data_IF_978221810822
#
_entry.id   IF_978221810822
#
_cell.length_a   1.000
_cell.length_b   1.000
_cell.length_c   1.000
_cell.angle_alpha   90.00
_cell.angle_beta   90.00
_cell.angle_gamma   90.00
#
_symmetry.space_group_name_H-M   'P 1'
#
loop_
_entity.id
_entity.type
_entity.pdbx_description
1 polymer ?
#
# COMPACT_ATOMS: atom_id res chain seq x y z
N UNK A 1 29.69 6.25 -23.21
CA UNK A 1 28.81 6.15 -24.09
C UNK A 1 28.17 6.88 -24.04
N UNK A 2 27.84 8.42 -24.75
CA UNK A 2 26.53 9.30 -24.64
C UNK A 2 25.01 8.57 -24.21
N UNK A 3 24.99 7.99 -23.43
CA UNK A 3 23.42 7.64 -23.32
C UNK A 3 22.19 8.60 -23.59
N UNK A 4 22.79 9.91 -23.88
CA UNK A 4 21.06 10.79 -23.95
C UNK A 4 20.90 11.00 -25.57
N UNK A 5 19.86 10.98 -25.71
CA UNK A 5 19.42 11.38 -26.87
C UNK A 5 18.86 13.06 -26.84
N UNK A 6 19.41 14.17 -26.54
CA UNK A 6 19.31 15.34 -26.09
C UNK A 6 18.25 16.08 -27.03
N UNK A 7 17.39 15.54 -28.76
CA UNK A 7 16.56 15.45 -29.50
C UNK A 7 15.30 15.52 -28.49
N UNK A 8 15.29 13.97 -28.34
CA UNK A 8 14.15 13.40 -27.40
C UNK A 8 13.65 14.08 -26.16
N UNK A 9 15.28 14.29 -25.31
CA UNK A 9 14.79 14.66 -24.05
C UNK A 9 14.53 16.19 -23.85
N UNK A 10 14.54 17.03 -24.99
CA UNK A 10 14.31 18.75 -25.02
C UNK A 10 12.76 18.44 -25.46
N UNK A 11 12.41 17.53 -26.30
CA UNK A 11 10.79 17.38 -26.38
C UNK A 11 9.53 16.70 -25.22
N UNK A 12 10.69 15.94 -24.61
CA UNK A 12 10.01 15.23 -23.20
C UNK A 12 9.66 16.10 -22.21
N UNK A 13 10.74 16.93 -21.99
CA UNK A 13 10.93 17.95 -20.96
C UNK A 13 9.98 19.25 -21.15
N UNK A 14 9.19 19.89 -22.56
CA UNK A 14 8.64 20.78 -23.00
C UNK A 14 7.48 20.09 -23.02
N UNK A 15 7.14 18.84 -23.60
CA UNK A 15 5.44 18.19 -23.47
C UNK A 15 5.13 17.90 -21.97
N UNK A 16 5.91 17.38 -20.95
CA UNK A 16 6.03 17.02 -19.75
C UNK A 16 5.19 18.69 -18.92
N UNK A 17 5.92 19.50 -19.17
CA UNK A 17 5.65 20.68 -18.60
C UNK A 17 4.13 21.19 -19.16
N UNK A 18 3.90 21.61 -20.37
CA UNK A 18 2.53 21.47 -21.14
C UNK A 18 1.54 20.38 -20.57
N UNK A 19 1.80 19.63 -20.33
CA UNK A 19 0.71 18.16 -20.14
C UNK A 19 0.64 18.85 -18.32
N UNK A 20 1.32 18.99 -17.27
CA UNK A 20 1.32 19.72 -16.19
C UNK A 20 0.73 20.25 -15.84
N UNK A 21 0.88 21.45 -16.78
CA UNK A 21 0.03 23.24 -16.37
C UNK A 21 -1.12 22.41 -17.14
N UNK A 22 -1.66 21.80 -18.01
CA UNK A 22 -2.94 22.10 -19.18
C UNK A 22 -3.46 21.15 -17.61
N UNK A 23 -2.90 19.88 -17.15
CA UNK A 23 -4.03 19.36 -15.88
C UNK A 23 -4.18 20.40 -14.37
N UNK A 24 -2.80 20.94 -14.29
CA UNK A 24 -2.86 21.52 -12.99
C UNK A 24 -3.71 22.81 -13.19
N UNK A 25 -4.11 23.04 -14.44
CA UNK A 25 -5.41 24.15 -14.64
C UNK A 25 -6.64 23.91 -14.98
N UNK A 26 -6.87 22.75 -15.23
CA UNK A 26 -8.11 21.87 -14.88
C UNK A 26 -8.80 21.01 -13.91
N UNK A 27 -7.65 20.87 -12.95
CA UNK A 27 -7.64 20.79 -11.35
C UNK A 27 -8.05 22.27 -10.64
N UNK A 28 -7.41 23.11 -10.92
CA UNK A 28 -8.19 23.97 -10.37
C UNK A 28 -9.32 24.44 -10.11
N UNK A 29 -9.72 24.46 -11.61
CA UNK A 29 -10.97 25.05 -12.01
C UNK A 29 -12.06 24.17 -11.46
N UNK A 30 -11.90 22.84 -11.76
CA UNK A 30 -12.89 21.69 -11.11
C UNK A 30 -13.04 22.32 -9.35
N UNK A 31 -11.81 22.65 -8.91
CA UNK A 31 -11.77 22.59 -7.35
C UNK A 31 -12.30 23.89 -6.70
N UNK A 32 -12.50 25.29 -7.96
CA UNK A 32 -13.16 26.12 -7.74
C UNK A 32 -14.78 26.07 -7.74
N UNK A 33 -15.38 25.07 -8.24
CA UNK A 33 -16.86 24.75 -8.44
C UNK A 33 -16.92 25.27 -9.91
N UNK A 34 -15.84 25.02 -10.81
CA UNK A 34 -16.03 25.75 -12.18
C UNK A 34 -16.53 24.43 -13.06
N UNK A 35 -17.78 24.42 -13.92
CA UNK A 35 -17.69 23.37 -14.99
C UNK A 35 -16.80 22.69 -15.67
N UNK A 36 -16.38 21.92 -15.46
CA UNK A 36 -15.38 21.42 -16.39
C UNK A 36 -15.62 20.10 -17.02
N UNK A 37 -15.03 20.11 -18.25
CA UNK A 37 -14.87 18.62 -19.11
C UNK A 37 -13.60 17.97 -19.34
N UNK A 38 -13.57 16.56 -19.22
CA UNK A 38 -12.26 15.95 -19.04
C UNK A 38 -11.73 16.20 -20.71
N UNK A 39 -12.64 16.18 -21.83
CA UNK A 39 -11.96 15.98 -22.88
C UNK A 39 -11.21 17.38 -23.18
N UNK A 40 -11.65 18.64 -22.14
CA UNK A 40 -10.45 19.59 -22.33
C UNK A 40 -8.75 19.31 -21.60
N UNK A 41 -8.94 17.94 -21.36
CA UNK A 41 -7.46 17.51 -21.08
C UNK A 41 -6.86 17.26 -21.78
N UNK A 42 -5.64 17.97 -22.46
CA UNK A 42 -4.58 17.50 -23.33
C UNK A 42 -4.13 16.34 -23.61
N UNK A 43 -3.96 15.72 -24.68
CA UNK A 43 -3.46 14.18 -24.58
C UNK A 43 -2.02 14.66 -24.36
N UNK A 44 -1.27 14.05 -23.61
CA UNK A 44 -0.18 13.58 -22.93
C UNK A 44 0.97 13.32 -24.57
N UNK A 45 1.57 13.78 -25.13
CA UNK A 45 2.57 13.22 -26.82
C UNK A 45 3.88 12.24 -26.01
N UNK A 46 3.84 12.22 -24.85
CA UNK A 46 5.48 11.55 -24.78
C UNK A 46 4.86 10.34 -24.65
N UNK A 47 3.91 9.35 -25.22
CA UNK A 47 3.72 8.11 -25.37
C UNK A 47 4.30 8.05 -26.79
N UNK A 48 4.63 8.80 -27.36
CA UNK A 48 5.25 8.39 -28.74
C UNK A 48 7.28 8.15 -28.72
N UNK A 49 7.50 8.62 -27.28
CA UNK A 49 8.92 8.12 -27.10
C UNK A 49 9.02 7.02 -25.94
N UNK A 50 7.93 6.74 -25.37
CA UNK A 50 7.90 6.02 -24.41
C UNK A 50 9.42 5.04 -24.07
N UNK A 51 9.15 3.79 -25.19
CA UNK A 51 10.40 3.18 -25.40
C UNK A 51 11.35 3.38 -25.98
N UNK A 52 11.97 4.62 -26.08
CA UNK A 52 12.64 5.20 -26.40
C UNK A 52 13.67 5.61 -25.21
N UNK A 53 13.00 6.25 -24.49
CA UNK A 53 13.11 7.18 -23.07
C UNK A 53 13.53 5.86 -22.03
N UNK A 54 12.62 4.80 -21.61
CA UNK A 54 12.92 3.65 -21.68
C UNK A 54 14.58 3.19 -21.94
N UNK A 55 14.71 2.83 -22.99
CA UNK A 55 16.26 2.61 -23.51
C UNK A 55 17.28 3.74 -22.72
N UNK A 56 16.83 4.77 -22.56
CA UNK A 56 17.96 5.76 -22.18
C UNK A 56 17.90 5.75 -20.42
N UNK A 57 16.92 5.64 -20.06
CA UNK A 57 16.67 5.54 -18.57
C UNK A 57 17.80 4.22 -18.61
N UNK A 58 17.47 2.95 -18.74
CA UNK A 58 18.51 1.97 -18.56
C UNK A 58 20.00 2.03 -18.33
N UNK A 59 20.26 2.41 -19.88
CA UNK A 59 22.09 3.17 -20.12
C UNK A 59 22.12 4.10 -18.82
N UNK A 60 21.51 4.99 -18.66
CA UNK A 60 21.47 5.84 -17.45
C UNK A 60 22.28 5.48 -16.35
N UNK A 61 21.31 4.12 -16.06
CA UNK A 61 21.55 3.17 -14.56
C UNK A 61 22.61 2.46 -14.78
N UNK A 62 23.09 1.89 -16.09
CA UNK A 62 24.27 1.51 -15.88
C UNK A 62 25.41 2.44 -16.05
N UNK A 63 25.65 3.52 -16.40
CA UNK A 63 26.32 4.65 -16.11
C UNK A 63 26.52 4.93 -14.94
N UNK A 64 25.70 4.66 -13.98
CA UNK A 64 25.11 5.25 -12.30
C UNK A 64 24.78 6.85 -12.39
N UNK A 65 24.51 7.53 -14.16
CA UNK A 65 24.23 8.75 -13.87
C UNK A 65 22.45 9.45 -13.66
N UNK A 66 22.23 8.88 -12.45
CA UNK A 66 20.75 8.63 -11.91
C UNK A 66 20.12 10.50 -11.93
N UNK A 67 21.08 11.05 -11.28
CA UNK A 67 20.73 12.97 -10.75
C UNK A 67 20.73 13.18 -12.01
N UNK A 68 21.63 13.38 -13.21
CA UNK A 68 21.74 13.70 -14.79
C UNK A 68 20.34 13.42 -15.24
N UNK A 69 19.78 11.93 -15.35
CA UNK A 69 18.71 11.11 -16.14
C UNK A 69 17.42 11.59 -15.50
N UNK A 70 17.72 12.47 -14.06
CA UNK A 70 15.99 13.46 -13.28
C UNK A 70 15.97 14.54 -14.01
N UNK A 71 17.43 14.96 -14.56
CA UNK A 71 17.26 16.30 -14.96
C UNK A 71 16.95 16.45 -16.37
N UNK A 72 17.57 15.32 -17.26
CA UNK A 72 17.55 15.64 -18.64
C UNK A 72 15.78 14.64 -18.58
N UNK A 73 15.56 14.14 -18.23
CA UNK A 73 13.79 12.98 -18.56
C UNK A 73 13.62 13.10 -17.04
N UNK A 74 12.66 14.02 -17.00
CA UNK A 74 11.60 13.86 -15.67
C UNK A 74 11.11 12.58 -16.21
N UNK A 75 10.74 12.11 -14.48
CA UNK A 75 9.88 10.59 -14.65
C UNK A 75 8.38 11.21 -14.59
N UNK A 76 7.60 10.18 -15.82
CA UNK A 76 6.44 10.17 -16.13
C UNK A 76 5.59 8.43 -16.20
N UNK A 77 4.68 8.48 -15.32
CA UNK A 77 3.85 7.12 -15.25
C UNK A 77 3.10 6.80 -16.61
N UNK A 78 2.23 7.87 -16.88
CA UNK A 78 0.96 7.29 -17.68
C UNK A 78 1.44 7.20 -18.84
N UNK A 79 2.66 7.56 -19.83
CA UNK A 79 2.97 7.60 -20.87
C UNK A 79 3.71 6.43 -21.10
N UNK A 80 4.39 5.62 -20.12
CA UNK A 80 5.33 4.21 -20.08
C UNK A 80 4.02 3.87 -20.00
N UNK A 81 3.01 3.45 -18.63
CA UNK A 81 1.82 2.81 -18.98
C UNK A 81 1.69 1.75 -20.10
N UNK A 82 1.02 2.53 -21.60
CA UNK A 82 0.60 1.70 -22.50
C UNK A 82 1.57 1.28 -22.96
N UNK A 83 2.69 1.81 -23.06
CA UNK A 83 4.10 1.14 -23.98
C UNK A 83 4.54 -0.72 -23.32
N UNK A 84 4.32 -0.54 -21.75
CA UNK A 84 4.43 -1.96 -20.71
C UNK A 84 3.66 -2.59 -19.65
N UNK A 85 2.32 -2.29 -20.33
CA UNK A 85 1.27 -3.18 -19.67
C UNK A 85 1.34 -4.29 -19.19
N UNK A 86 2.09 -5.01 -20.41
CA UNK A 86 2.27 -6.72 -20.04
C UNK A 86 3.31 -7.30 -19.17
N UNK A 87 4.02 -5.85 -18.59
CA UNK A 87 5.08 -6.19 -17.83
C UNK A 87 5.00 -5.36 -16.39
N UNK A 88 3.85 -4.99 -16.19
CA UNK A 88 3.29 -4.55 -14.65
C UNK A 88 3.54 -5.13 -13.76
N UNK A 89 3.75 -4.81 -12.64
CA UNK A 89 3.29 -5.56 -11.71
C UNK A 89 2.99 -4.32 -10.46
N UNK A 90 2.60 -5.31 -9.12
CA UNK A 90 2.50 -4.65 -8.03
C UNK A 90 3.83 -4.36 -7.53
N UNK A 91 3.62 -3.14 -6.68
CA UNK A 91 4.42 -2.70 -5.88
C UNK A 91 4.25 -2.48 -4.34
N UNK A 92 4.66 -3.31 -2.99
CA UNK A 92 4.40 -3.14 -2.14
C UNK A 92 5.55 -2.27 -1.87
N UNK A 93 5.24 -0.98 -1.26
CA UNK A 93 5.43 -0.47 -0.42
C UNK A 93 5.24 -0.61 1.26
N UNK A 94 6.22 -0.83 2.22
CA UNK A 94 6.25 -1.80 3.31
C UNK A 94 6.81 -0.48 4.93
N UNK A 95 7.65 -0.45 4.54
CA UNK A 95 8.17 0.82 5.97
C UNK A 95 9.58 0.89 4.87
N UNK A 96 10.38 1.66 6.21
CA UNK A 96 11.56 1.88 6.48
C UNK A 96 11.88 1.27 7.54
N UNK A 97 13.44 1.16 7.35
CA UNK A 97 14.46 0.42 8.40
C UNK A 97 14.93 1.55 9.36
N UNK A 98 15.75 1.24 9.82
CA UNK A 98 15.71 2.01 11.05
C UNK A 98 17.14 2.95 11.04
N UNK A 99 18.10 2.85 9.93
CA UNK A 99 19.06 3.76 9.33
C UNK A 99 18.43 3.96 7.77
N UNK A 100 17.01 4.36 7.78
CA UNK A 100 16.81 5.28 6.60
C UNK A 100 16.37 4.34 5.56
N UNK A 101 16.69 2.97 5.50
CA UNK A 101 16.34 2.22 3.72
C UNK A 101 15.55 1.94 4.27
N UNK A 102 14.86 1.64 2.85
CA UNK A 102 13.40 1.60 2.47
C UNK A 102 13.13 0.35 2.30
N UNK A 103 12.39 -0.73 2.76
CA UNK A 103 11.74 -2.19 2.22
C UNK A 103 10.35 -1.66 1.27
N UNK A 104 10.48 -2.95 0.34
CA UNK A 104 9.36 -2.91 -0.20
C UNK A 104 8.90 -4.39 -1.41
N UNK A 105 8.26 -4.44 -1.58
CA UNK A 105 8.00 -6.17 -2.46
C UNK A 105 7.66 -5.59 -3.85
N UNK A 106 7.55 -6.64 -4.32
CA UNK A 106 7.13 -6.87 -6.31
C UNK A 106 6.42 -8.07 -5.94
N UNK A 107 5.44 -8.66 -6.91
CA UNK A 107 4.67 -9.72 -7.07
C UNK A 107 3.23 -9.53 -6.99
N UNK A 108 2.64 -10.70 -7.17
CA UNK A 108 1.19 -10.84 -6.91
C UNK A 108 0.97 -12.09 -6.72
N UNK A 109 -0.04 -12.74 -6.52
CA UNK A 109 -0.29 -14.02 -5.81
C UNK A 109 -0.04 -15.03 -7.03
N UNK A 110 -0.02 -14.69 -8.17
CA UNK A 110 0.33 -15.58 -9.10
C UNK A 110 1.63 -15.27 -9.86
N UNK A 111 2.49 -14.75 -9.27
CA UNK A 111 4.21 -14.50 -9.42
C UNK A 111 4.83 -14.19 -7.91
N UNK A 112 6.07 -15.17 -8.07
CA UNK A 112 6.78 -15.66 -6.71
C UNK A 112 7.13 -14.09 -6.00
N UNK A 113 6.27 -13.71 -5.48
CA UNK A 113 7.05 -12.35 -4.60
C UNK A 113 8.57 -12.26 -4.88
N UNK A 114 9.00 -10.89 -4.30
CA UNK A 114 10.20 -10.90 -3.69
C UNK A 114 10.51 -9.48 -2.80
N UNK A 115 10.88 -9.73 -1.91
CA UNK A 115 11.09 -8.17 -1.00
C UNK A 115 12.86 -7.39 -1.37
N UNK A 116 12.71 -6.21 -1.65
CA UNK A 116 14.03 -5.26 -2.25
C UNK A 116 14.19 -4.31 -0.57
N UNK A 117 15.61 -3.98 -0.53
CA UNK A 117 15.73 -2.91 -0.04
C UNK A 117 16.33 -1.96 -0.50
N UNK A 118 16.27 -0.56 -0.36
CA UNK A 118 17.14 0.28 -0.99
C UNK A 118 17.65 1.52 -0.21
N UNK A 119 18.65 1.39 -0.11
CA UNK A 119 19.26 2.13 1.25
C UNK A 119 19.37 4.05 0.44
N UNK A 120 19.95 4.82 1.24
CA UNK A 120 19.68 6.20 1.01
C UNK A 120 20.45 6.64 -0.26
N UNK A 121 21.18 5.71 -0.69
CA UNK A 121 21.66 6.27 -1.74
C UNK A 121 21.03 5.65 -3.17
N UNK A 122 20.00 5.21 -2.97
CA UNK A 122 19.16 3.88 -3.61
C UNK A 122 19.70 2.79 -4.45
N UNK A 123 20.45 2.59 -3.42
CA UNK A 123 21.30 1.03 -4.19
C UNK A 123 20.44 0.02 -3.43
N UNK A 124 20.01 -0.39 -4.84
CA UNK A 124 18.40 -1.58 -4.40
C UNK A 124 19.29 -3.04 -4.11
N UNK A 125 18.84 -3.75 -3.57
CA UNK A 125 18.99 -5.07 -3.04
C UNK A 125 17.74 -6.25 -2.89
N UNK A 126 18.02 -6.93 -3.56
CA UNK A 126 16.68 -8.44 -3.50
C UNK A 126 17.19 -9.22 -2.28
N UNK A 127 16.61 -9.59 -1.60
CA UNK A 127 16.64 -10.44 -0.58
C UNK A 127 16.01 -11.49 -0.84
N UNK A 128 16.25 -12.52 0.10
CA UNK A 128 15.67 -14.31 0.28
C UNK A 128 13.91 -14.27 0.55
N UNK A 129 13.70 -13.48 0.96
CA UNK A 129 11.97 -13.21 1.59
C UNK A 129 11.16 -12.84 0.20
N UNK A 130 10.48 -13.83 0.89
CA UNK A 130 8.96 -13.85 -0.34
C UNK A 130 8.08 -12.25 -0.26
N UNK A 131 7.78 -12.38 1.39
CA UNK A 131 7.11 -11.31 1.74
C UNK A 131 7.69 -10.41 2.88
N UNK A 132 7.02 -9.32 3.43
CA UNK A 132 7.55 -8.92 4.87
C UNK A 132 6.39 -7.77 5.00
N UNK A 133 6.06 -7.81 6.20
CA UNK A 133 5.43 -6.56 7.32
C UNK A 133 6.34 -6.12 8.27
N UNK A 134 5.68 -5.27 8.95
CA UNK A 134 6.43 -4.79 10.04
C UNK A 134 5.21 -4.09 11.11
N UNK A 135 5.82 -3.56 12.66
CA UNK A 135 4.90 -3.46 13.38
C UNK A 135 4.80 -1.53 13.12
N UNK A 136 3.68 -0.98 14.01
CA UNK A 136 3.49 0.26 13.60
C UNK A 136 4.14 1.62 13.33
N UNK A 137 5.78 0.98 14.47
CA UNK A 137 6.81 1.91 14.78
C UNK A 137 7.63 1.74 13.88
N UNK A 138 7.89 0.40 12.96
CA UNK A 138 8.67 -0.31 12.14
C UNK A 138 9.95 -0.78 12.78
N UNK A 139 9.84 -0.72 14.12
CA UNK A 139 11.09 -1.53 14.75
C UNK A 139 10.91 -3.17 14.81
N UNK A 140 9.70 -3.83 14.81
CA UNK A 140 9.67 -5.31 14.56
C UNK A 140 9.35 -5.51 13.75
N UNK A 141 10.24 -6.74 12.60
CA UNK A 141 9.67 -6.89 10.90
C UNK A 141 9.09 -8.31 11.26
N UNK A 142 8.60 -8.76 10.24
CA UNK A 142 8.16 -10.36 10.13
C UNK A 142 8.46 -10.39 8.30
N UNK A 143 9.65 -11.10 8.59
CA UNK A 143 10.15 -11.92 7.32
C UNK A 143 9.87 -13.02 6.33
N UNK A 144 8.93 -13.48 5.50
CA UNK A 144 8.50 -15.00 4.95
C UNK A 144 8.84 -15.39 4.14
N UNK A 145 9.79 -16.39 4.23
CA UNK A 145 10.09 -17.57 3.18
C UNK A 145 9.73 -18.94 3.05
N UNK A 146 10.30 -19.44 2.05
CA UNK A 146 9.36 -21.13 2.38
C UNK A 146 9.24 -21.64 3.53
N UNK A 147 10.71 -21.44 4.45
CA UNK A 147 10.89 -22.16 5.54
C UNK A 147 9.53 -21.45 6.90
N UNK A 148 9.18 -20.42 6.36
CA UNK A 148 8.22 -20.18 7.83
C UNK A 148 8.67 -18.52 7.69
N UNK A 149 8.21 -18.04 8.75
CA UNK A 149 8.21 -16.21 9.23
C UNK A 149 9.35 -16.68 9.94
N UNK A 150 9.95 -15.39 9.93
CA UNK A 150 11.11 -14.63 10.88
C UNK A 150 10.59 -13.49 11.37
N UNK A 151 10.61 -13.14 13.00
CA UNK A 151 10.40 -12.03 13.43
C UNK A 151 11.59 -11.67 14.01
N UNK A 152 12.18 -10.21 13.47
CA UNK A 152 13.13 -9.59 13.71
C UNK A 152 13.39 -8.23 14.16
N UNK A 153 14.10 -7.95 15.14
CA UNK A 153 14.04 -6.92 15.98
C UNK A 153 14.88 -5.32 15.08
N UNK A 154 14.94 -4.39 14.52
CA UNK A 154 15.75 -3.44 14.08
C UNK A 154 16.67 -3.94 13.19
N UNK A 155 16.17 -4.44 12.07
CA UNK A 155 16.91 -5.09 11.27
C UNK A 155 17.67 -3.94 10.20
N UNK A 156 18.79 -4.36 9.65
CA UNK A 156 19.51 -3.56 8.92
C UNK A 156 19.23 -3.70 7.39
N UNK A 157 19.62 -3.17 6.20
CA UNK A 157 19.33 -2.93 4.75
C UNK A 157 19.86 -4.85 4.38
N UNK A 158 20.31 -5.70 4.86
CA UNK A 158 19.84 -7.00 4.54
C UNK A 158 19.08 -7.73 5.34
N UNK A 159 17.81 -7.08 6.32
CA UNK A 159 17.00 -7.70 7.05
C UNK A 159 17.36 -8.97 7.68
N UNK A 160 18.80 -8.26 8.49
CA UNK A 160 19.48 -9.31 9.16
C UNK A 160 19.37 -8.36 10.92
N UNK A 161 19.20 -8.99 11.78
CA UNK A 161 18.58 -8.50 13.18
C UNK A 161 18.42 -9.12 14.34
N UNK A 162 18.16 -9.20 15.70
CA UNK A 162 18.00 -9.91 16.50
C UNK A 162 16.55 -10.80 16.25
N UNK A 163 16.28 -11.83 16.05
CA UNK A 163 15.72 -12.84 16.19
C UNK A 163 14.62 -12.72 17.36
N UNK A 164 13.83 -12.72 17.29
CA UNK A 164 12.62 -12.22 18.18
C UNK A 164 11.88 -13.78 18.30
N UNK A 165 11.42 -14.08 17.24
CA UNK A 165 10.23 -15.55 16.85
C UNK A 165 10.83 -15.98 15.63
N UNK A 166 10.23 -17.29 15.51
CA UNK A 166 10.14 -17.97 14.20
C UNK A 166 9.09 -19.14 14.07
N UNK A 167 7.83 -18.53 13.24
CA UNK A 167 7.22 -19.17 12.96
C UNK A 167 7.31 -20.30 11.91
N UNK A 168 6.91 -21.55 12.05
CA UNK A 168 7.20 -22.77 10.74
C UNK A 168 5.74 -22.66 10.20
N UNK A 169 5.79 -23.01 8.81
CA UNK A 169 4.34 -22.88 7.85
C UNK A 169 4.12 -24.07 8.11
N UNK A 170 4.40 -25.27 8.82
CA UNK A 170 3.61 -26.41 9.57
C UNK A 170 3.32 -26.35 10.57
N UNK A 171 3.58 -25.80 11.76
CA UNK A 171 2.99 -25.89 12.73
C UNK A 171 2.08 -24.47 12.91
N UNK A 172 1.97 -23.80 11.92
CA UNK A 172 0.65 -22.89 11.58
C UNK A 172 -0.43 -23.69 11.18
N UNK A 173 0.17 -24.31 10.03
CA UNK A 173 -0.75 -25.55 9.65
C UNK A 173 -1.69 -26.11 10.39
N UNK A 174 -0.70 -27.06 10.72
CA UNK A 174 -1.50 -28.15 11.95
C UNK A 174 -2.73 -27.36 12.92
N UNK A 175 -1.73 -25.94 13.46
CA UNK A 175 -2.99 -25.34 14.55
C UNK A 175 -4.24 -25.16 13.76
N UNK A 176 -4.45 -24.92 12.45
CA UNK A 176 -5.11 -24.05 11.69
C UNK A 176 -6.12 -25.26 11.11
N UNK A 177 -5.33 -26.40 10.58
CA UNK A 177 -6.25 -27.67 10.69
C UNK A 177 -7.04 -28.57 11.95
N UNK A 178 -6.41 -28.42 13.48
CA UNK A 178 -7.15 -28.42 14.35
C UNK A 178 -8.47 -27.66 14.43
N UNK A 179 -8.51 -26.55 14.06
CA UNK A 179 -9.97 -25.64 14.39
C UNK A 179 -10.91 -25.60 12.96
N UNK A 180 -10.24 -25.98 12.04
CA UNK A 180 -10.68 -26.32 10.29
C UNK A 180 -10.40 -27.64 9.53
N UNK A 181 -10.83 -28.62 10.61
CA UNK A 181 -10.56 -30.10 10.13
C UNK A 181 -11.12 -30.36 8.76
N UNK A 182 -12.46 -29.78 8.22
CA UNK A 182 -13.02 -30.40 7.51
C UNK A 182 -13.49 -29.34 6.29
N UNK A 183 -12.85 -27.99 6.30
CA UNK A 183 -12.61 -26.52 5.56
C UNK A 183 -11.40 -26.37 4.50
N UNK A 184 -11.68 -26.14 3.68
CA UNK A 184 -10.47 -26.00 2.67
C UNK A 184 -9.67 -24.56 3.34
N UNK A 185 -8.48 -24.40 3.55
CA UNK A 185 -7.72 -22.98 4.55
C UNK A 185 -6.63 -22.86 3.99
N UNK A 186 -6.05 -21.90 5.17
CA UNK A 186 -4.36 -21.32 4.86
C UNK A 186 -3.69 -23.12 5.00
N UNK A 187 -4.70 -24.02 5.84
CA UNK A 187 -3.59 -25.12 5.98
C UNK A 187 -3.31 -26.01 4.81
N UNK A 188 -3.96 -25.98 4.27
CA UNK A 188 -3.90 -26.60 2.63
C UNK A 188 -2.78 -26.12 1.69
N UNK A 189 -2.82 -24.77 1.74
CA UNK A 189 -1.86 -24.06 0.76
C UNK A 189 0.03 -24.80 0.78
N UNK A 190 0.22 -25.37 -0.23
CA UNK A 190 1.56 -25.67 -0.90
C UNK A 190 2.24 -24.63 -0.64
N UNK A 191 1.92 -23.65 -0.56
CA UNK A 191 2.71 -22.23 -0.95
C UNK A 191 2.87 -21.02 0.10
N UNK A 192 2.34 -21.48 1.21
CA UNK A 192 1.59 -20.39 2.08
C UNK A 192 2.12 -18.67 2.14
N UNK A 193 3.41 -19.18 1.88
CA UNK A 193 4.38 -17.62 1.38
C UNK A 193 3.52 -16.71 0.47
N UNK A 194 3.24 -17.64 -0.53
CA UNK A 194 2.35 -16.65 -1.70
C UNK A 194 1.29 -16.09 -1.45
N UNK A 195 0.53 -16.56 -0.52
CA UNK A 195 -0.94 -16.29 -0.45
C UNK A 195 -1.22 -14.80 0.72
N UNK A 196 0.31 -14.52 1.15
CA UNK A 196 -0.18 -13.19 1.81
C UNK A 196 -0.21 -12.00 1.22
N UNK A 197 -1.42 -11.50 2.10
CA UNK A 197 -1.75 -10.32 1.81
C UNK A 197 -1.11 -9.35 3.04
N UNK A 198 -0.92 -9.13 4.18
CA UNK A 198 -0.68 -8.73 5.62
C UNK A 198 -0.30 -9.59 6.34
N UNK A 199 1.19 -8.99 7.07
CA UNK A 199 2.06 -9.34 8.24
C UNK A 199 2.06 -8.72 9.15
N UNK A 200 1.44 -8.72 9.82
CA UNK A 200 2.12 -7.45 11.26
C UNK A 200 2.39 -8.10 12.72
N UNK A 201 3.69 -7.78 12.40
CA UNK A 201 4.16 -8.47 14.18
C UNK A 201 3.17 -7.67 15.19
N UNK A 202 3.06 -7.97 16.50
CA UNK A 202 2.58 -7.57 17.36
C UNK A 202 3.35 -7.86 18.40
N UNK A 203 3.33 -7.17 19.80
CA UNK A 203 4.02 -7.57 21.28
C UNK A 203 5.51 -8.20 20.68
N UNK A 204 5.91 -7.15 20.62
CA UNK A 204 7.75 -7.56 19.88
C UNK A 204 7.55 -9.27 19.44
N UNK A 205 6.42 -9.45 18.43
CA UNK A 205 6.77 -10.78 17.87
C UNK A 205 6.40 -11.93 18.70
N UNK A 206 5.17 -11.84 19.62
CA UNK A 206 5.10 -12.78 20.62
C UNK A 206 3.58 -13.16 20.13
N UNK A 207 3.23 -12.25 18.60
CA UNK A 207 1.99 -12.29 17.95
C UNK A 207 1.88 -12.16 16.66
N UNK A 208 0.99 -12.66 15.82
CA UNK A 208 1.25 -11.90 14.10
C UNK A 208 -0.30 -12.07 13.53
N UNK A 209 -0.84 -11.28 13.57
CA UNK A 209 -1.64 -10.64 13.00
C UNK A 209 -1.05 -11.10 11.18
N UNK A 210 -2.04 -12.33 10.19
CA UNK A 210 -1.49 -12.25 9.00
C UNK A 210 -3.18 -12.64 8.40
N UNK A 211 -2.73 -12.22 7.26
CA UNK A 211 -3.86 -11.63 6.16
C UNK A 211 -3.36 -12.48 5.26
N UNK A 212 -4.13 -13.66 4.71
CA UNK A 212 -4.15 -14.51 3.43
C UNK A 212 -5.07 -14.14 2.54
N UNK A 213 -5.32 -14.95 1.31
CA UNK A 213 -6.68 -15.37 0.85
C UNK A 213 -7.22 -16.24 1.17
N UNK A 214 -6.96 -17.13 2.16
CA UNK A 214 -7.57 -18.10 2.86
C UNK A 214 -7.92 -17.65 4.55
N UNK A 215 -8.04 -16.40 4.57
CA UNK A 215 -8.75 -16.18 5.90
C UNK A 215 -7.64 -15.00 6.24
N UNK A 216 -8.15 -14.41 7.63
CA UNK A 216 -7.59 -13.61 8.77
C UNK A 216 -7.59 -14.21 9.99
N UNK A 217 -5.82 -14.04 10.45
CA UNK A 217 -5.82 -15.34 11.69
C UNK A 217 -4.87 -14.27 12.48
N UNK A 218 -5.06 -14.39 14.22
CA UNK A 218 -4.03 -14.32 14.72
C UNK A 218 -3.26 -15.47 15.40
N UNK A 219 -1.75 -15.08 15.17
CA UNK A 219 -1.07 -16.48 15.67
C UNK A 219 -0.20 -16.25 16.72
N UNK A 220 -0.04 -16.79 17.92
CA UNK A 220 0.76 -16.82 18.85
C UNK A 220 1.59 -18.20 18.55
N UNK A 221 2.66 -18.24 19.47
CA UNK A 221 3.39 -19.94 18.94
C UNK A 221 2.36 -20.70 19.76
N UNK A 222 1.64 -21.09 20.43
CA UNK A 222 0.72 -22.44 20.06
C UNK A 222 -0.88 -22.38 20.29
N UNK A 223 -1.38 -21.28 19.54
CA UNK A 223 -2.41 -20.87 19.14
C UNK A 223 -2.89 -20.06 17.96
N UNK A 224 -4.03 -20.56 17.29
CA UNK A 224 -4.06 -19.66 16.22
C UNK A 224 -5.77 -19.24 16.13
N UNK A 225 -5.74 -18.08 15.82
CA UNK A 225 -7.25 -17.70 15.80
C UNK A 225 -8.00 -16.75 14.94
N UNK A 226 -8.75 -18.09 14.08
CA UNK A 226 -9.71 -17.13 13.00
C UNK A 226 -10.39 -16.12 13.19
N UNK A 227 -9.93 -15.04 12.50
CA UNK A 227 -10.60 -14.26 13.16
C UNK A 227 -11.79 -13.40 11.91
N UNK A 228 -11.47 -14.24 10.47
CA UNK A 228 -12.63 -13.79 9.28
C UNK A 228 -12.16 -15.06 8.23
N UNK A 229 -12.70 -15.83 7.98
CA UNK A 229 -14.83 -15.64 8.39
C UNK A 229 -15.12 -16.09 9.48
N UNK A 230 -16.02 -15.55 10.60
CA UNK A 230 -16.21 -16.61 11.29
C UNK A 230 -16.12 -17.80 11.34
N UNK A 231 -16.07 -18.29 12.75
CA UNK A 231 -16.42 -20.09 12.76
C UNK A 231 -17.90 -20.12 12.68
N UNK A 232 -18.68 -19.94 13.55
CA UNK A 232 -20.36 -19.63 13.87
C UNK A 232 -20.57 -19.40 11.88
N UNK A 233 -20.24 -18.60 11.00
CA UNK A 233 -20.88 -18.32 9.66
C UNK A 233 -20.30 -19.61 8.43
N UNK A 234 -18.78 -20.41 9.28
CA UNK A 234 -18.79 -21.06 8.53
C UNK A 234 -19.63 -22.26 8.72
N UNK A 235 -19.81 -22.71 9.94
CA UNK A 235 -21.01 -23.71 10.62
C UNK A 235 -22.19 -23.38 10.01
N UNK A 236 -22.54 -22.26 10.71
CA UNK A 236 -23.98 -21.88 9.53
C UNK A 236 -24.15 -21.78 8.67
N UNK A 237 -23.59 -21.40 7.57
CA UNK A 237 -23.38 -21.47 6.08
C UNK A 237 -22.75 -22.37 5.63
N UNK A 238 -22.27 -23.56 6.09
CA UNK A 238 -21.57 -24.76 5.44
C UNK A 238 -20.77 -24.36 4.35
N UNK A 239 -19.62 -23.83 4.66
CA UNK A 239 -18.56 -22.82 3.95
C UNK A 239 -17.48 -24.21 3.37
N UNK A 240 -17.24 -24.01 2.45
CA UNK A 240 -16.47 -25.72 1.47
C UNK A 240 -15.32 -24.77 1.85
N UNK A 241 -14.98 -23.25 1.98
CA UNK A 241 -13.70 -23.06 2.20
C UNK A 241 -13.94 -21.12 3.20
N UNK A 242 -12.24 -21.14 2.85
CA UNK A 242 -12.40 -19.92 4.13
C UNK A 242 -11.54 -18.54 3.00
N UNK A 243 -11.58 -18.73 1.71
CA UNK A 243 -11.42 -17.94 0.89
C UNK A 243 -11.93 -16.14 0.81
N UNK A 244 -11.31 -15.40 0.56
CA UNK A 244 -11.78 -13.62 0.97
C UNK A 244 -11.98 -13.39 -0.59
N UNK A 245 -13.14 -12.97 -0.73
CA UNK A 245 -12.88 -11.47 -1.60
C UNK A 245 -12.42 -10.59 -0.85
N UNK A 246 -11.69 -9.46 -1.69
CA UNK A 246 -10.93 -8.06 -0.75
C UNK A 246 -11.29 -7.86 0.49
N UNK A 247 -10.43 -9.31 1.02
CA UNK A 247 -10.26 -9.26 2.56
C UNK A 247 -9.15 -7.72 2.88
N UNK A 248 -9.65 -7.53 4.08
CA UNK A 248 -8.47 -5.86 4.58
C UNK A 248 -8.41 -6.18 5.98
N UNK A 249 -7.20 -5.78 6.75
CA UNK A 249 -7.29 -5.76 8.24
C UNK A 249 -6.18 -4.60 8.42
N UNK A 250 -6.23 -4.21 9.59
CA UNK A 250 -5.10 -3.04 10.12
C UNK A 250 -4.96 -3.10 11.64
N UNK A 251 -3.87 -2.58 11.92
CA UNK A 251 -3.63 -2.79 13.62
C UNK A 251 -3.82 -1.20 13.78
N UNK A 252 -3.92 -1.18 15.30
CA UNK A 252 -3.70 0.75 16.04
C UNK A 252 -2.26 0.11 16.34
N UNK A 253 -1.98 1.87 16.37
CA UNK A 253 -0.54 2.12 16.68
C UNK A 253 -0.16 1.33 17.79
N UNK A 254 -0.35 0.81 18.74
CA UNK A 254 -0.17 0.59 20.04
C UNK A 254 -0.91 -1.26 20.02
N UNK A 255 -1.02 -1.73 18.80
CA UNK A 255 -1.75 -2.85 19.16
C UNK A 255 -2.35 -3.21 19.78
N UNK A 256 -3.62 -2.47 20.56
CA UNK A 256 -4.82 -2.91 21.15
C UNK A 256 -5.94 -2.99 20.14
N UNK A 257 -6.19 -2.81 19.00
CA UNK A 257 -6.86 -2.93 18.50
C UNK A 257 -6.84 -3.21 17.11
N UNK A 258 -7.92 -4.34 16.36
CA UNK A 258 -7.98 -4.83 15.18
C UNK A 258 -9.11 -4.63 14.02
N UNK A 259 -8.87 -3.80 13.31
CA UNK A 259 -9.69 -3.63 12.53
C UNK A 259 -9.65 -4.86 10.92
N UNK A 260 -10.92 -5.45 10.87
CA UNK A 260 -10.66 -6.20 9.36
C UNK A 260 -12.27 -6.83 8.98
N UNK A 261 -12.26 -7.20 7.67
CA UNK A 261 -13.32 -7.57 7.48
C UNK A 261 -13.02 -8.03 5.74
N UNK A 262 -14.13 -8.35 4.64
CA UNK A 262 -14.31 -8.65 3.58
C UNK A 262 -15.07 -8.12 2.41
N UNK A 263 -15.26 -8.11 1.38
CA UNK A 263 -16.38 -7.85 0.45
C UNK A 263 -17.91 -8.17 1.53
N UNK A 264 -17.91 -9.99 1.57
CA UNK A 264 -18.76 -10.55 2.12
C UNK A 264 -19.32 -10.05 3.63
N UNK A 265 -18.54 -9.32 4.40
CA UNK A 265 -18.88 -8.81 5.37
C UNK A 265 -19.24 -7.45 6.00
N UNK A 266 -19.28 -7.03 7.46
CA UNK A 266 -19.75 -5.74 8.16
C UNK A 266 -17.97 -5.35 8.01
N UNK A 267 -18.27 -4.08 8.72
CA UNK A 267 -16.44 -3.90 9.60
C UNK A 267 -16.54 -4.12 10.73
N UNK A 268 -15.41 -5.39 11.20
CA UNK A 268 -14.86 -5.41 12.39
C UNK A 268 -13.98 -4.83 13.10
N UNK A 269 -14.48 -4.91 14.22
CA UNK A 269 -13.64 -4.19 15.22
C UNK A 269 -12.92 -5.48 16.53
N UNK A 270 -11.77 -5.21 16.40
CA UNK A 270 -11.77 -6.27 17.67
C UNK A 270 -10.66 -5.14 18.93
N UNK A 271 -11.04 -5.48 20.06
CA UNK A 271 -10.31 -4.94 21.18
C UNK A 271 -9.68 -6.32 21.72
N UNK A 272 -8.37 -5.98 21.47
CA UNK A 272 -7.28 -7.63 21.94
C UNK A 272 -7.23 -7.59 23.41
N UNK A 273 -7.29 -6.63 24.55
CA UNK A 273 -7.09 -6.54 25.47
C UNK A 273 -8.42 -7.29 26.16
N UNK A 274 -9.65 -6.87 25.99
CA UNK A 274 -10.67 -7.24 26.39
C UNK A 274 -11.33 -9.02 25.65
N UNK A 275 -10.97 -9.06 24.35
CA UNK A 275 -11.39 -9.95 23.58
C UNK A 275 -12.93 -9.61 23.04
N UNK A 276 -13.22 -7.98 22.92
CA UNK A 276 -14.53 -8.02 22.30
C UNK A 276 -14.20 -7.72 20.71
N UNK A 277 -15.57 -8.26 20.06
CA UNK A 277 -15.58 -8.12 18.55
C UNK A 277 -16.74 -7.10 18.75
N UNK A 278 -16.97 -5.97 17.41
CA UNK A 278 -17.90 -5.11 17.50
C UNK A 278 -18.13 -5.23 15.81
N UNK A 279 -19.33 -4.36 15.24
CA UNK A 279 -19.56 -4.80 13.96
C UNK A 279 -20.04 -3.79 13.91
N UNK A 280 -20.01 -2.80 12.50
CA UNK A 280 -20.43 -1.71 12.01
C UNK A 280 -21.13 -1.97 10.81
N UNK A 281 -22.02 -1.76 10.18
CA UNK A 281 -22.00 -1.74 8.59
C UNK A 281 -21.98 -0.81 8.45
N UNK A 282 -21.77 -1.36 6.80
CA UNK A 282 -20.96 -0.80 5.97
C UNK A 282 -21.80 0.63 5.30
N UNK A 283 -21.37 1.86 4.92
CA UNK A 283 -22.46 2.53 4.58
C UNK A 283 -22.39 2.89 2.69
N UNK A 284 -21.68 2.06 2.02
CA UNK A 284 -21.55 1.32 1.01
C UNK A 284 -21.98 -0.07 0.45
N UNK A 285 -21.76 -0.62 -0.79
CA UNK A 285 -22.25 -1.94 -0.43
C UNK A 285 -21.40 -2.73 -0.08
N UNK A 286 -19.93 -2.88 0.16
CA UNK A 286 -18.74 -3.75 0.52
C UNK A 286 -17.84 -2.79 1.09
N UNK A 287 -17.23 -3.29 2.39
CA UNK A 287 -16.49 -3.35 3.16
C UNK A 287 -15.07 -3.15 2.53
N UNK A 288 -14.19 -2.20 2.46
CA UNK A 288 -12.87 -2.81 1.80
C UNK A 288 -11.47 -1.64 2.20
N UNK A 289 -11.54 -1.68 3.18
CA UNK A 289 -9.85 -0.83 3.69
C UNK A 289 -10.25 -0.48 5.11
N UNK A 290 -9.85 -0.43 6.48
CA UNK A 290 -9.70 0.22 7.64
C UNK A 290 -8.10 0.72 7.69
N UNK A 291 -8.36 1.87 8.04
CA UNK A 291 -7.08 2.42 9.01
C UNK A 291 -7.25 3.29 10.18
N UNK A 292 -6.35 3.45 11.27
CA UNK A 292 -6.31 3.88 12.28
C UNK A 292 -4.94 5.25 11.94
N UNK A 293 -6.03 6.01 13.00
CA UNK A 293 -5.26 7.24 13.37
C UNK A 293 -4.48 7.02 14.26
N UNK A 294 -2.65 7.89 14.25
CA UNK A 294 -1.99 7.59 14.87
C UNK A 294 -1.87 7.64 16.51
N UNK A 295 -2.38 8.75 17.27
CA UNK A 295 -3.08 8.41 18.07
C UNK A 295 -4.16 7.66 18.64
N UNK A 296 -4.36 6.65 18.13
CA UNK A 296 -5.32 5.64 18.65
C UNK A 296 -6.45 5.89 19.17
N UNK A 297 -7.29 7.02 18.24
CA UNK A 297 -8.44 7.69 19.17
C UNK A 297 -9.69 7.25 18.11
N UNK A 298 -9.66 7.13 16.68
CA UNK A 298 -10.02 7.02 15.53
C UNK A 298 -10.00 5.52 14.80
N UNK A 299 -10.74 4.75 14.24
CA UNK A 299 -10.32 4.04 13.22
C UNK A 299 -11.41 4.61 12.08
N UNK A 300 -10.88 4.89 10.45
CA UNK A 300 -11.96 5.01 9.92
C UNK A 300 -12.16 3.76 9.09
N UNK A 301 -13.45 3.37 8.46
CA UNK A 301 -13.66 2.09 7.52
C UNK A 301 -14.14 3.07 5.99
N UNK A 302 -13.56 2.13 5.28
CA UNK A 302 -14.01 2.61 3.83
C UNK A 302 -15.09 1.71 3.01
N UNK A 303 -16.05 1.99 2.79
CA UNK A 303 -16.76 0.63 1.94
C UNK A 303 -16.75 1.61 0.15
N UNK A 304 -16.90 0.31 -0.49
CA UNK A 304 -17.30 0.77 -1.69
C UNK A 304 -17.94 -0.18 -2.72
N UNK A 305 -18.45 0.92 -3.69
CA UNK A 305 -18.94 0.29 -4.84
C UNK A 305 -18.57 0.14 -6.38
N UNK A 306 -17.98 -0.29 -6.87
CA UNK A 306 -16.24 -0.81 -8.02
C UNK A 306 -15.37 0.32 -7.11
N UNK A 307 -15.85 1.55 -8.07
CA UNK A 307 -14.47 2.99 -7.61
C UNK A 307 -15.01 3.85 -6.97
N UNK A 308 -16.46 3.60 -6.48
CA UNK A 308 -16.53 5.04 -5.97
C UNK A 308 -16.69 4.57 -4.31
N UNK A 309 -16.66 5.42 -3.15
CA UNK A 309 -16.78 4.55 -1.88
C UNK A 309 -16.79 5.74 -1.03
N UNK A 310 -17.09 5.68 0.40
CA UNK A 310 -17.57 5.93 1.37
C UNK A 310 -16.69 5.44 2.81
N UNK A 311 -16.20 6.30 3.28
CA UNK A 311 -15.55 6.32 4.59
C UNK A 311 -16.02 7.05 5.50
N UNK A 312 -16.59 6.28 6.29
CA UNK A 312 -16.54 6.64 7.74
C UNK A 312 -15.40 6.88 8.86
N UNK A 313 -15.94 6.98 10.17
CA UNK A 313 -14.73 7.62 11.15
C UNK A 313 -15.82 7.02 12.28
N UNK A 314 -14.62 6.27 13.06
CA UNK A 314 -15.24 5.79 14.45
C UNK A 314 -14.63 6.31 15.94
N UNK A 315 -14.36 7.17 16.44
CA UNK A 315 -13.60 7.41 17.89
C UNK A 315 -13.92 5.78 18.44
N UNK A 316 -13.18 5.40 18.98
CA UNK A 316 -12.72 4.26 19.51
C UNK A 316 -12.98 4.10 20.55
N UNK A 317 -13.34 5.26 21.60
CA UNK A 317 -13.93 5.58 22.67
C UNK A 317 -15.40 5.92 22.83
N UNK A 318 -16.56 5.49 21.98
CA UNK A 318 -17.54 5.83 21.46
C UNK A 318 -17.93 4.22 20.74
N UNK A 319 -16.93 3.25 20.96
CA UNK A 319 -17.81 2.02 20.12
C UNK A 319 -18.39 1.13 21.34
N UNK A 320 -18.16 0.97 22.14
CA UNK A 320 -18.38 -0.03 23.31
C UNK A 320 -20.55 1.01 23.64
N UNK A 321 -21.50 0.18 23.56
CA UNK A 321 -22.33 0.10 23.77
C UNK A 321 -23.41 1.10 22.53
N UNK A 322 -22.34 1.36 21.34
CA UNK A 322 -23.03 2.26 20.41
C UNK A 322 -22.94 1.20 18.94
N UNK A 323 -23.12 -0.25 18.76
CA UNK A 323 -22.77 -0.77 17.59
C UNK A 323 -23.49 -1.01 16.59
N UNK A 324 -24.79 -0.50 16.97
CA UNK A 324 -26.00 -0.36 16.10
C UNK A 324 -26.24 1.07 15.79
N UNK A 325 -25.33 2.14 16.02
CA UNK A 325 -25.55 3.33 15.64
C UNK A 325 -25.26 4.06 14.18
N UNK A 326 -25.59 3.99 13.09
CA UNK A 326 -26.09 3.74 11.52
C UNK A 326 -25.17 5.37 11.66
N UNK A 327 -25.36 6.45 11.79
CA UNK A 327 -25.20 7.51 11.96
C UNK A 327 -23.81 8.61 12.21
N UNK A 328 -22.26 7.65 11.80
CA UNK A 328 -21.22 7.77 11.86
C UNK A 328 -20.50 8.65 11.50
N UNK A 329 -19.77 9.90 11.62
CA UNK A 329 -19.34 10.67 10.32
C UNK A 329 -18.71 10.29 9.74
N UNK A 330 -19.36 11.17 8.58
CA UNK A 330 -18.69 10.62 6.81
C UNK A 330 -17.38 11.62 6.69
N UNK A 331 -16.24 11.14 6.23
CA UNK A 331 -15.00 12.06 5.55
C UNK A 331 -14.66 11.94 5.13
N UNK A 332 -15.28 10.97 3.59
CA UNK A 332 -14.99 11.15 1.94
C UNK A 332 -15.92 10.15 1.51
N UNK A 333 -16.58 10.84 0.50
CA UNK A 333 -17.74 9.99 -0.18
C UNK A 333 -17.03 10.39 -1.47
N UNK A 334 -16.05 9.75 -2.29
CA UNK A 334 -15.65 10.30 -3.39
C UNK A 334 -14.84 8.40 -3.80
N UNK A 335 -13.95 8.19 -2.81
CA UNK A 335 -13.14 7.33 -3.22
C UNK A 335 -12.96 5.80 -2.61
N UNK A 336 -12.89 4.78 -3.99
CA UNK A 336 -12.79 3.52 -3.13
C UNK A 336 -11.54 3.74 -2.42
N UNK A 337 -11.05 3.24 -1.58
CA UNK A 337 -9.86 3.42 -0.85
C UNK A 337 -8.86 2.22 -0.76
N UNK A 338 -7.61 2.12 -2.07
CA UNK A 338 -6.93 1.00 -2.19
C UNK A 338 -5.63 1.02 -1.28
N UNK A 339 -4.89 2.01 -0.53
CA UNK A 339 -4.28 2.04 0.61
C UNK A 339 -4.49 3.38 0.94
N UNK A 340 -4.20 3.21 2.36
CA UNK A 340 -4.55 4.65 2.99
C UNK A 340 -2.90 4.35 4.00
N UNK A 341 -2.35 5.63 4.82
CA UNK A 341 -1.83 5.82 5.98
C UNK A 341 -1.64 7.67 6.63
N UNK A 342 -1.18 7.17 7.81
CA UNK A 342 -1.43 8.28 8.78
C UNK A 342 -0.03 9.43 8.42
N UNK A 343 -0.33 11.02 7.96
CA UNK A 343 0.37 11.53 7.79
C UNK A 343 0.57 12.64 8.85
N UNK A 344 1.17 13.66 9.02
CA UNK A 344 1.43 14.75 10.04
C UNK A 344 -0.17 15.41 9.59
N UNK A 345 -0.68 15.58 8.70
CA UNK A 345 -1.88 16.67 8.81
C UNK A 345 -3.47 16.14 8.53
N UNK A 346 -3.04 14.51 8.31
CA UNK A 346 -3.96 13.38 8.55
C UNK A 346 -3.65 12.43 8.01
N UNK A 347 -4.72 11.56 6.61
CA UNK A 347 -4.42 10.53 6.36
C UNK A 347 -4.20 10.37 4.89
N UNK A 348 -3.43 10.26 4.38
CA UNK A 348 -3.52 10.10 2.75
C UNK A 348 -4.04 8.64 2.18
N UNK A 349 -4.99 9.14 1.53
CA UNK A 349 -5.61 7.72 0.75
C UNK A 349 -5.53 8.01 -0.69
N UNK A 350 -5.02 6.80 -1.33
CA UNK A 350 -4.99 6.40 -2.49
C UNK A 350 -5.65 5.48 -2.89
N UNK A 351 -6.23 5.90 -4.49
CA UNK A 351 -7.11 5.27 -5.38
C UNK A 351 -6.86 4.66 -6.53
N UNK A 352 -7.35 3.87 -6.85
CA UNK A 352 -7.62 3.48 -8.15
C UNK A 352 -7.09 4.32 -9.26
N UNK A 353 -7.26 5.94 -9.95
CA UNK A 353 -7.40 6.17 -10.59
C UNK A 353 -5.67 6.85 -10.73
N UNK A 354 -4.70 6.25 -9.54
CA UNK A 354 -3.48 7.15 -9.31
C UNK A 354 -3.57 8.33 -8.68
N UNK A 355 -4.33 8.94 -8.06
CA UNK A 355 -4.85 10.28 -7.03
C UNK A 355 -4.24 9.79 -5.37
N UNK A 356 -3.59 10.57 -4.79
CA UNK A 356 -3.02 10.71 -2.92
C UNK A 356 -3.85 11.93 -2.66
N UNK A 357 -5.14 11.55 -2.14
CA UNK A 357 -5.21 12.45 -1.29
C UNK A 357 -5.13 12.81 0.06
N UNK A 358 -4.90 13.43 0.69
CA UNK A 358 -4.83 13.96 2.29
C UNK A 358 -5.97 14.48 2.53
N UNK A 359 -6.64 14.08 4.08
CA UNK A 359 -8.04 14.37 4.11
C UNK A 359 -7.54 14.29 5.82
N UNK A 360 -8.11 15.32 6.09
CA UNK A 360 -7.81 15.66 7.70
C UNK A 360 -8.89 15.44 8.38
N UNK A 361 -8.84 15.05 10.06
CA UNK A 361 -9.84 14.69 10.69
C UNK A 361 -11.26 15.27 10.96
N UNK A 362 -11.30 16.02 9.94
CA UNK A 362 -12.90 16.75 9.83
C UNK A 362 -13.19 16.40 7.96
N UNK A 363 -12.82 15.52 7.19
CA UNK A 363 -12.52 15.07 5.91
C UNK A 363 -12.66 16.29 4.84
N UNK A 364 -11.68 17.59 5.26
CA UNK A 364 -11.46 18.60 4.56
C UNK A 364 -9.65 18.01 3.54
N UNK A 365 -9.78 18.20 2.45
CA UNK A 365 -9.00 17.68 1.42
C UNK A 365 -7.64 19.05 1.64
N UNK A 366 -6.77 18.32 1.98
CA UNK A 366 -5.69 19.09 2.34
C UNK A 366 -4.88 19.70 0.79
N UNK A 367 -4.38 18.28 -0.07
CA UNK A 367 -4.13 18.48 -1.21
C UNK A 367 -4.31 16.91 -1.89
N UNK A 368 -3.98 17.24 -2.93
CA UNK A 368 -3.79 16.10 -3.86
C UNK A 368 -2.82 15.83 -4.53
N UNK A 369 -2.13 14.54 -5.25
CA UNK A 369 -1.50 14.47 -5.63
C UNK A 369 -1.57 12.87 -6.80
N UNK A 370 -1.17 13.59 -8.26
CA UNK A 370 -1.36 12.58 -9.18
C UNK A 370 -0.47 11.55 -9.38
N UNK A 371 0.09 10.61 -9.39
CA UNK A 371 1.30 9.62 -9.35
C UNK A 371 1.22 8.34 -11.05
N UNK A 372 -0.02 8.71 -11.39
CA UNK A 372 0.34 8.18 -12.63
C UNK A 372 -0.21 6.60 -12.39
N UNK A 373 -0.49 6.21 -11.99
CA UNK A 373 -0.90 4.46 -11.74
C UNK A 373 -1.72 4.07 -10.58
N UNK A 374 -2.56 3.05 -10.54
CA UNK A 374 -3.11 2.33 -9.84
C UNK A 374 -2.49 2.24 -8.37
N UNK A 375 -2.77 3.16 -7.32
CA UNK A 375 -2.82 2.84 -5.81
C UNK A 375 -2.17 1.09 -5.49
N UNK A 376 -1.48 0.91 -4.73
CA UNK A 376 -1.43 -0.93 -4.49
C UNK A 376 -1.18 -0.49 -3.00
N UNK A 377 0.03 0.39 -2.47
CA UNK A 377 0.34 0.34 -0.90
C UNK A 377 0.37 2.23 -0.95
N UNK A 378 0.53 1.97 0.62
CA UNK A 378 1.33 3.22 1.10
C UNK A 378 2.15 2.86 2.52
N UNK A 379 3.32 3.44 2.80
CA UNK A 379 3.92 4.01 3.90
C UNK A 379 4.55 4.86 4.26
N UNK A 380 4.93 5.14 5.70
CA UNK A 380 5.31 6.51 5.76
C UNK A 380 6.41 6.19 6.49
N UNK A 381 7.76 7.75 6.47
CA UNK A 381 8.58 7.11 7.43
C UNK A 381 8.42 7.73 8.77
N UNK A 382 9.10 7.02 9.66
CA UNK A 382 8.96 7.29 11.19
C UNK A 382 8.79 8.35 11.48
N UNK A 383 9.38 9.52 11.09
CA UNK A 383 9.02 11.23 11.74
C UNK A 383 8.06 11.75 10.63
N UNK A 384 7.15 10.76 9.93
CA UNK A 384 5.81 10.93 8.61
C UNK A 384 6.71 12.71 7.54
N UNK A 385 7.98 12.35 7.38
CA UNK A 385 8.48 13.27 6.70
C UNK A 385 8.38 12.92 4.97
N UNK A 386 8.25 12.08 4.76
CA UNK A 386 8.45 10.83 3.00
C UNK A 386 7.40 9.82 3.39
N UNK A 387 6.91 9.47 2.40
CA UNK A 387 5.99 8.97 1.64
C UNK A 387 6.01 7.72 0.67
N UNK A 388 6.09 6.81 0.52
CA UNK A 388 6.58 5.49 -0.68
C UNK A 388 5.28 5.21 -1.12
N UNK A 389 5.09 5.22 -2.30
CA UNK A 389 3.64 4.39 -3.01
C UNK A 389 4.13 3.84 -3.45
N UNK A 390 3.76 2.38 -3.44
CA UNK A 390 3.54 1.32 -4.43
C UNK A 390 2.51 1.25 -5.45
N UNK A 391 2.53 0.57 -6.96
CA UNK A 391 1.62 1.19 -7.58
C UNK A 391 1.41 -0.33 -8.47
N UNK A 392 0.37 -0.27 -8.88
CA UNK A 392 -0.01 -1.84 -9.55
C UNK A 392 0.79 -1.42 -11.37
N UNK A 393 1.22 -0.62 -11.65
CA UNK A 393 2.37 -0.09 -12.87
C UNK A 393 4.15 -0.89 -12.53
N UNK A 394 4.11 -1.49 -11.73
CA UNK A 394 5.39 -1.51 -11.36
C UNK A 394 6.48 -0.17 -11.03
N UNK A 395 5.86 0.46 -9.82
CA UNK A 395 6.37 1.80 -9.63
C UNK A 395 6.23 2.07 -8.42
N UNK A 396 7.74 2.15 -7.93
CA UNK A 396 7.62 2.64 -6.71
C UNK A 396 8.21 4.41 -6.17
N UNK A 397 7.32 5.40 -5.92
CA UNK A 397 7.40 6.35 -5.43
C UNK A 397 7.92 6.83 -4.10
N UNK A 398 9.21 7.67 -4.33
CA UNK A 398 9.28 8.04 -2.71
C UNK A 398 9.30 9.63 -2.82
N UNK A 399 8.27 10.35 -2.13
CA UNK A 399 7.77 11.68 -1.74
C UNK A 399 8.36 12.41 -0.77
N UNK A 400 8.86 13.56 -1.17
CA UNK A 400 8.62 14.30 0.31
C UNK A 400 7.82 15.24 0.89
N UNK A 401 6.80 15.05 1.90
CA UNK A 401 6.15 15.42 2.19
C UNK A 401 6.54 17.03 2.92
N UNK A 402 7.77 17.39 3.07
CA UNK A 402 8.06 18.59 3.74
C UNK A 402 8.53 19.60 2.59
N UNK A 403 8.75 19.18 1.34
CA UNK A 403 9.29 20.02 0.29
C UNK A 403 8.36 21.42 0.44
N UNK A 404 9.22 22.43 0.07
CA UNK A 404 8.42 23.53 -0.09
C UNK A 404 7.96 24.24 -1.33
N UNK A 405 8.41 23.46 -2.31
CA UNK A 405 7.93 23.44 -3.75
C UNK A 405 7.81 22.60 -4.48
N UNK A 406 6.65 22.81 -5.66
CA UNK A 406 6.24 21.57 -6.49
C UNK A 406 7.21 21.46 -7.36
N UNK A 407 7.09 20.44 -8.19
CA UNK A 407 8.01 20.22 -8.92
C UNK A 407 7.23 20.65 -10.44
N UNK A 408 7.70 21.50 -11.54
CA UNK A 408 6.92 21.84 -13.08
C UNK A 408 6.63 20.62 -13.60
N UNK A 409 6.96 19.47 -13.56
CA UNK A 409 6.41 18.15 -13.90
C UNK A 409 5.31 17.20 -13.12
N UNK A 410 4.86 17.83 -11.79
CA UNK A 410 3.89 17.52 -10.68
C UNK A 410 2.91 17.47 -11.39
N UNK A 411 1.60 17.08 -11.11
CA UNK A 411 0.17 17.21 -10.92
C UNK A 411 -0.48 16.88 -9.89
N UNK A 412 -1.20 18.32 -9.70
CA UNK A 412 -1.83 18.18 -8.14
C UNK A 412 -1.73 19.87 -7.40
N UNK A 413 -2.14 19.55 -6.19
CA UNK A 413 -2.38 20.92 -5.28
C UNK A 413 -1.27 21.13 -4.29
N UNK A 414 -0.78 19.52 -3.87
CA UNK A 414 0.18 20.08 -2.93
C UNK A 414 1.68 20.40 -3.06
N UNK A 415 2.38 20.86 -2.54
CA UNK A 415 3.64 20.94 -2.69
C UNK A 415 5.20 19.78 -2.52
N UNK A 416 4.32 18.72 -2.65
CA UNK A 416 5.18 17.73 -2.65
C UNK A 416 5.69 17.45 -3.83
N UNK A 417 7.12 17.18 -3.00
CA UNK A 417 8.50 16.73 -4.46
C UNK A 417 8.71 15.18 -4.23
N UNK A 418 8.62 14.39 -6.14
CA UNK A 418 9.09 13.05 -5.80
C UNK A 418 10.77 13.17 -5.69
N UNK A 419 10.96 12.54 -4.62
CA UNK A 419 12.67 12.42 -4.61
C UNK A 419 13.42 11.46 -5.43
N UNK A 420 12.79 10.39 -5.34
CA UNK A 420 13.68 9.06 -6.13
C UNK A 420 12.22 8.17 -6.76
N UNK A 421 12.22 7.45 -7.94
CA UNK A 421 10.65 6.18 -8.16
C UNK A 421 11.89 4.92 -8.46
N UNK A 422 11.76 4.03 -8.03
CA UNK A 422 12.03 2.25 -8.34
C UNK A 422 11.01 2.01 -9.58
N UNK A 423 11.74 1.38 -10.84
CA UNK A 423 10.39 0.67 -11.89
C UNK A 423 10.97 -0.29 -11.61
N UNK A 424 10.02 -1.65 -11.43
CA UNK A 424 10.40 -2.92 -11.59
C UNK A 424 9.44 -3.68 -12.64
N UNK A 425 10.05 -3.65 -13.90
CA UNK A 425 8.55 -4.68 -14.72
C UNK A 425 9.24 -6.02 -14.70
N UNK A 426 8.44 -6.77 -15.15
CA UNK A 426 8.49 -8.29 -15.35
C UNK A 426 9.21 -8.71 -16.38
N UNK A 427 10.90 -9.28 -16.10
CA UNK A 427 11.59 -9.54 -17.18
C UNK A 427 12.69 -8.31 -17.32
N UNK A 428 12.54 -7.67 -16.67
CA UNK A 428 13.57 -6.38 -16.77
C UNK A 428 14.64 -6.72 -15.29
N UNK A 429 15.51 -5.88 -15.42
CA UNK A 429 16.59 -5.38 -14.21
C UNK A 429 15.51 -4.17 -13.78
N UNK A 430 15.35 -4.37 -12.27
CA UNK A 430 14.81 -2.58 -11.30
C UNK A 430 15.91 -1.24 -11.91
N UNK A 431 15.21 -0.65 -12.12
CA UNK A 431 16.04 0.73 -12.70
C UNK A 431 15.49 1.65 -11.28
N UNK A 432 16.66 2.56 -11.10
CA UNK A 432 16.11 3.78 -10.20
C UNK A 432 15.83 5.29 -11.40
N UNK A 433 14.51 5.55 -11.43
CA UNK A 433 14.45 7.50 -12.19
C UNK A 433 14.55 8.41 -11.48
#
# INVERSE_FOLDING_TARGET
>A
MNWLNERIAAAWRAEGRRYADNVNAFVRRSMAGEQTDESEIAEDQRKQWAKAVWEMVKKANEAGEISRLREELPAATWPMAEAFDKQMQPIRAIGYLHDGSIVFSSGSMADQGRVYTANRQGELRGTAYTFAGCSADQLVWALASADGIHVVSRPDGALEGERLATYRWGDIQDLIHEILPNTESFADCEFPERTLELLVPLEDGKALLLQSYYGIYLIEPNKVELLHPDLEDIEEYELEDTRLDMGHAAVSRDGTWIAYGSQASEHMLLNRRQGQKYMFYPESSYPHYAVFSGDNRNVWFNSCHFYNGVTIRIPLEEVEGNEKREDWPIVDEHARMYAAVEVKEGIVVGDAYGYLRCIDQAGQEQWRYYVGGTIFSLATSPDRSELLVGTYSGMLHVLDLASPVMDEYSIGTGTLRERERFVLLRGENPVRW
#
